data_IF_936280407204
#
_entry.id   IF_936280407204
#
_cell.length_a   1.000
_cell.length_b   1.000
_cell.length_c   1.000
_cell.angle_alpha   90.00
_cell.angle_beta   90.00
_cell.angle_gamma   90.00
#
_symmetry.space_group_name_H-M   'P 1'
#
loop_
_entity.id
_entity.type
_entity.pdbx_description
1 polymer ?
#
# COMPACT_ATOMS: atom_id res chain seq x y z
N UNK A 1 17.16 -21.67 6.48
CA UNK A 1 16.41 -20.48 6.52
C UNK A 1 14.73 -21.13 5.91
N UNK A 2 13.68 -20.83 7.41
CA UNK A 2 12.86 -20.99 7.22
C UNK A 2 11.72 -20.45 6.06
N UNK A 3 10.64 -20.66 5.45
CA UNK A 3 10.15 -19.71 4.37
C UNK A 3 9.61 -18.78 5.33
N UNK A 4 9.05 -18.92 6.09
CA UNK A 4 8.84 -17.85 6.99
C UNK A 4 9.33 -16.69 7.46
N UNK A 5 10.51 -17.25 7.90
CA UNK A 5 11.79 -16.46 8.43
C UNK A 5 11.95 -15.19 7.01
N UNK A 6 11.70 -16.18 5.95
CA UNK A 6 12.26 -14.96 4.86
C UNK A 6 11.25 -14.22 4.36
N UNK A 7 9.77 -14.59 4.36
CA UNK A 7 8.37 -13.83 4.42
C UNK A 7 8.45 -12.79 5.18
N UNK A 8 9.09 -13.28 6.57
CA UNK A 8 9.00 -12.00 7.63
C UNK A 8 9.98 -10.82 7.63
N UNK A 9 11.21 -11.54 6.54
CA UNK A 9 12.18 -10.40 7.09
C UNK A 9 11.45 -9.56 5.48
N UNK A 10 11.09 -9.78 4.16
CA UNK A 10 10.80 -9.42 3.41
C UNK A 10 9.50 -8.43 3.97
N UNK A 11 8.89 -8.63 4.49
CA UNK A 11 7.62 -7.80 5.12
C UNK A 11 8.26 -7.06 5.79
N UNK A 12 9.15 -7.07 7.12
CA UNK A 12 9.58 -6.14 7.53
C UNK A 12 9.98 -5.02 6.55
N UNK A 13 11.06 -5.26 5.76
CA UNK A 13 12.05 -4.69 4.96
C UNK A 13 10.79 -3.36 4.37
N UNK A 14 9.74 -3.48 3.82
CA UNK A 14 8.13 -3.28 3.25
C UNK A 14 7.87 -2.20 4.58
N UNK A 15 7.62 -2.77 5.71
CA UNK A 15 7.17 -1.92 6.54
C UNK A 15 7.98 -0.45 6.51
N UNK A 16 9.62 -0.72 6.69
CA UNK A 16 10.61 0.23 7.17
C UNK A 16 10.68 1.34 6.08
N UNK A 17 10.42 0.56 5.28
CA UNK A 17 10.26 1.69 3.46
C UNK A 17 8.63 3.01 3.44
N UNK A 18 7.93 1.56 4.33
CA UNK A 18 6.39 2.57 4.16
C UNK A 18 7.01 3.61 5.54
N UNK A 19 7.18 3.48 6.57
CA UNK A 19 7.77 3.83 7.54
C UNK A 19 8.56 5.41 6.97
N UNK A 20 9.62 5.30 6.51
CA UNK A 20 10.60 5.72 6.30
C UNK A 20 9.66 7.13 4.90
N UNK A 21 8.87 6.50 4.37
CA UNK A 21 8.33 7.34 3.13
C UNK A 21 7.53 8.51 4.08
N UNK A 22 6.86 7.85 5.22
CA UNK A 22 5.90 8.40 5.67
C UNK A 22 6.51 9.83 6.94
N UNK A 23 7.76 9.39 7.22
CA UNK A 23 8.69 10.60 8.20
C UNK A 23 9.37 11.66 6.56
N UNK A 24 9.70 11.02 5.56
CA UNK A 24 9.77 11.60 4.78
C UNK A 24 8.66 13.04 4.57
N UNK A 25 7.47 12.57 4.53
CA UNK A 25 6.24 13.26 4.32
C UNK A 25 5.82 14.02 4.76
N UNK A 26 6.70 13.62 6.49
CA UNK A 26 6.75 14.96 7.37
C UNK A 26 7.79 16.09 7.69
N UNK A 27 8.56 15.66 7.12
CA UNK A 27 9.49 16.42 6.86
C UNK A 27 10.73 16.25 7.75
N UNK A 28 10.87 14.85 8.25
CA UNK A 28 12.11 14.19 9.60
C UNK A 28 12.91 13.52 7.96
N UNK A 29 14.62 14.09 9.25
CA UNK A 29 15.63 13.59 8.26
C UNK A 29 16.05 12.39 8.15
N UNK A 30 16.28 11.55 7.48
CA UNK A 30 16.72 10.59 7.10
C UNK A 30 17.70 9.83 8.90
N UNK A 31 18.30 10.73 9.16
CA UNK A 31 19.50 10.24 9.94
C UNK A 31 18.36 9.93 11.56
N UNK A 32 18.55 9.03 12.21
CA UNK A 32 17.60 8.49 13.42
C UNK A 32 16.59 8.01 12.59
N UNK A 33 16.41 7.62 11.84
CA UNK A 33 15.42 6.55 10.90
C UNK A 33 15.01 5.32 11.85
N UNK A 34 16.02 4.43 12.05
CA UNK A 34 16.31 3.21 12.71
C UNK A 34 16.02 3.55 14.25
N UNK A 35 15.86 4.55 14.79
CA UNK A 35 15.62 5.00 16.20
C UNK A 35 14.59 4.96 15.88
N UNK A 36 13.82 6.00 15.41
CA UNK A 36 12.09 6.52 15.56
C UNK A 36 11.43 5.18 15.10
N UNK A 37 11.99 4.06 13.86
CA UNK A 37 11.00 2.80 13.96
C UNK A 37 11.14 2.19 14.97
N UNK A 38 12.49 1.96 15.67
CA UNK A 38 12.58 1.26 16.83
C UNK A 38 10.90 1.43 17.84
N UNK A 39 11.55 2.74 18.41
CA UNK A 39 10.68 3.44 19.13
C UNK A 39 9.25 3.16 18.66
N UNK A 40 9.05 4.03 17.24
CA UNK A 40 7.32 3.04 17.27
C UNK A 40 6.70 1.78 17.48
N UNK A 41 7.73 0.65 17.01
CA UNK A 41 7.51 -0.78 16.92
C UNK A 41 7.81 -1.04 18.06
N UNK A 42 8.38 -0.59 19.18
CA UNK A 42 8.86 -1.25 20.79
C UNK A 42 9.89 -2.36 20.71
N UNK A 43 10.70 -2.15 19.39
CA UNK A 43 11.80 -2.74 19.33
C UNK A 43 13.01 -1.88 19.48
N UNK A 44 14.13 -2.50 20.16
CA UNK A 44 15.22 -1.58 20.07
C UNK A 44 16.35 -1.25 19.19
N UNK A 45 16.52 -0.15 18.97
CA UNK A 45 17.70 -0.20 17.29
C UNK A 45 18.84 -1.04 17.08
N UNK A 46 18.98 -1.39 18.81
CA UNK A 46 20.48 -2.65 18.24
C UNK A 46 19.71 -3.95 17.48
N UNK A 47 18.64 -4.06 18.35
CA UNK A 47 18.15 -5.46 17.88
C UNK A 47 17.77 -5.24 16.04
N UNK A 48 17.28 -3.98 15.58
CA UNK A 48 16.82 -3.96 14.53
C UNK A 48 18.32 -3.81 13.12
N UNK A 49 19.17 -3.46 13.80
CA UNK A 49 20.62 -3.21 13.23
C UNK A 49 20.77 -4.71 12.99
N UNK A 50 20.65 -5.52 13.95
CA UNK A 50 21.00 -6.58 13.66
C UNK A 50 20.00 -7.55 12.40
N UNK A 51 18.81 -7.11 12.58
CA UNK A 51 17.87 -7.47 11.43
C UNK A 51 18.47 -6.78 9.87
N UNK A 52 18.67 -5.51 10.04
CA UNK A 52 18.95 -4.89 8.72
C UNK A 52 20.61 -5.86 7.97
N UNK A 53 21.21 -6.28 8.68
CA UNK A 53 22.72 -6.89 8.50
C UNK A 53 22.75 -8.51 8.43
N UNK A 54 21.33 -8.91 8.61
CA UNK A 54 21.11 -10.40 8.24
C UNK A 54 21.53 -11.43 9.58
N UNK A 55 21.81 -10.57 10.81
CA UNK A 55 22.45 -11.38 11.80
C UNK A 55 21.59 -11.95 12.49
N UNK A 56 20.47 -11.77 12.86
CA UNK A 56 19.69 -12.17 13.04
C UNK A 56 18.13 -12.70 12.13
N UNK A 57 17.16 -13.21 12.45
CA UNK A 57 15.86 -13.53 11.44
C UNK A 57 14.83 -12.78 12.51
N UNK A 58 13.51 -12.38 11.78
CA UNK A 58 12.24 -11.99 12.31
C UNK A 58 12.03 -13.47 13.43
N UNK A 59 12.10 -13.23 14.20
CA UNK A 59 10.84 -14.53 14.99
C UNK A 59 9.42 -13.67 15.14
N UNK A 60 8.59 -14.91 15.76
CA UNK A 60 7.34 -14.71 15.55
C UNK A 60 6.84 -13.80 16.67
N UNK A 61 7.24 -13.69 18.17
CA UNK A 61 7.06 -12.45 18.77
C UNK A 61 7.30 -10.78 18.00
N UNK A 62 8.71 -10.71 17.36
CA UNK A 62 9.02 -9.36 16.31
C UNK A 62 8.14 -8.99 15.29
N UNK A 63 7.90 -10.03 14.79
CA UNK A 63 6.35 -10.32 13.92
C UNK A 63 5.24 -9.46 14.34
N UNK A 64 4.51 -10.17 15.30
CA UNK A 64 3.31 -9.91 16.34
C UNK A 64 3.58 -7.85 16.61
N UNK A 65 4.74 -7.96 17.74
CA UNK A 65 4.77 -6.23 17.59
C UNK A 65 5.24 -5.48 16.23
N UNK A 66 5.65 -5.68 15.24
CA UNK A 66 5.23 -4.91 14.01
C UNK A 66 3.76 -4.77 13.77
N UNK A 67 3.04 -6.30 13.75
CA UNK A 67 1.90 -5.96 13.18
C UNK A 67 1.20 -5.24 14.22
N UNK A 68 0.84 -5.18 15.33
CA UNK A 68 0.18 -4.26 16.32
C UNK A 68 0.93 -2.85 16.12
N UNK A 69 2.09 -2.52 15.73
CA UNK A 69 2.61 -0.64 15.83
C UNK A 69 1.65 -0.29 14.68
N UNK A 70 1.63 -0.99 13.30
CA UNK A 70 1.20 -0.49 12.31
C UNK A 70 -0.35 -1.28 12.09
N UNK A 71 -0.98 -1.47 12.76
CA UNK A 71 -2.48 -1.86 12.75
C UNK A 71 -2.64 -2.79 12.39
N UNK A 72 -2.21 -4.29 11.78
CA UNK A 72 -1.84 -5.19 10.84
C UNK A 72 -2.97 -6.27 11.66
N UNK A 73 -3.47 -6.96 10.78
CA UNK A 73 -3.96 -8.52 11.95
C UNK A 73 -3.08 -9.22 11.85
N UNK A 74 -3.18 -10.12 12.61
CA UNK A 74 -1.90 -10.75 13.29
C UNK A 74 -2.02 -12.13 12.56
N UNK A 75 -0.69 -12.25 12.24
CA UNK A 75 -0.02 -13.27 11.45
C UNK A 75 0.08 -12.63 10.08
N UNK A 76 -0.28 -11.54 9.50
CA UNK A 76 -0.06 -10.59 8.39
C UNK A 76 1.36 -10.46 7.80
N UNK A 77 2.89 -10.53 8.87
CA UNK A 77 3.74 -10.93 8.65
C UNK A 77 4.65 -12.26 7.88
N UNK A 78 3.83 -13.19 8.37
CA UNK A 78 3.67 -14.65 7.77
C UNK A 78 3.66 -15.12 6.87
N UNK A 79 2.62 -13.90 5.53
CA UNK A 79 2.15 -14.34 4.65
C UNK A 79 2.90 -13.21 3.06
N UNK A 80 3.05 -13.84 2.13
CA UNK A 80 3.60 -13.16 1.03
C UNK A 80 2.76 -12.09 0.34
N UNK A 81 3.20 -10.62 0.76
CA UNK A 81 2.80 -9.70 0.49
C UNK A 81 3.03 -8.65 -0.54
N UNK A 82 4.67 -8.89 -1.14
CA UNK A 82 5.58 -8.02 -1.67
C UNK A 82 5.37 -8.80 -3.24
N UNK A 83 5.74 -10.34 -2.90
CA UNK A 83 5.65 -10.86 -3.79
C UNK A 83 4.86 -11.90 -4.51
N UNK A 84 3.68 -11.04 -4.69
CA UNK A 84 2.37 -11.54 -5.57
C UNK A 84 1.94 -12.51 -4.99
N UNK A 85 1.06 -11.92 -4.29
CA UNK A 85 0.51 -13.26 -3.80
C UNK A 85 -0.05 -14.51 -4.34
N UNK A 86 0.22 -15.85 -3.94
CA UNK A 86 -0.42 -17.19 -4.59
C UNK A 86 -1.27 -16.82 -5.02
N UNK A 87 -2.46 -16.03 -4.67
CA UNK A 87 -3.74 -15.26 -5.32
C UNK A 87 -3.10 -14.65 -6.51
N UNK A 88 -2.42 -14.25 -6.75
CA UNK A 88 -2.14 -13.31 -8.05
C UNK A 88 -2.78 -14.28 -8.82
N UNK A 89 -3.56 -13.83 -9.79
CA UNK A 89 -4.55 -14.75 -10.73
C UNK A 89 -2.88 -14.67 -12.11
N UNK A 90 -3.03 -15.84 -12.79
CA UNK A 90 -2.46 -16.11 -13.93
C UNK A 90 -2.47 -14.55 -15.04
N UNK A 91 -3.42 -13.78 -15.31
CA UNK A 91 -3.50 -13.00 -15.87
C UNK A 91 -2.87 -11.53 -15.46
N UNK A 92 -2.88 -10.89 -14.15
CA UNK A 92 -2.45 -10.34 -13.03
C UNK A 92 -0.83 -10.41 -13.20
N UNK A 93 -0.27 -11.57 -13.12
CA UNK A 93 1.28 -12.34 -13.36
C UNK A 93 1.63 -11.56 -15.04
N UNK A 94 0.99 -12.13 -15.87
CA UNK A 94 1.14 -11.59 -17.40
C UNK A 94 1.13 -10.44 -17.68
N UNK A 95 0.45 -9.37 -16.80
CA UNK A 95 -0.06 -8.02 -17.01
C UNK A 95 1.51 -7.48 -16.23
N UNK A 96 1.93 -7.65 -14.92
CA UNK A 96 3.36 -7.10 -14.27
C UNK A 96 4.52 -7.31 -14.87
N UNK A 97 4.24 -8.76 -15.91
CA UNK A 97 5.60 -8.68 -16.60
C UNK A 97 5.17 -7.83 -17.76
N UNK A 98 4.73 -7.95 -18.79
CA UNK A 98 4.18 -7.29 -19.87
C UNK A 98 4.85 -5.62 -19.30
N UNK A 99 3.68 -5.14 -18.30
CA UNK A 99 4.28 -4.06 -17.53
C UNK A 99 5.94 -3.77 -17.58
N UNK A 100 6.67 -4.40 -16.94
CA UNK A 100 7.95 -4.67 -16.60
C UNK A 100 9.05 -4.86 -17.70
N UNK A 101 8.40 -5.53 -19.05
CA UNK A 101 8.65 -5.75 -19.78
C UNK A 101 8.91 -4.11 -20.85
N UNK A 102 7.29 -3.34 -21.13
CA UNK A 102 7.22 -2.32 -21.49
C UNK A 102 8.48 -0.83 -20.79
N UNK A 103 8.86 -0.93 -19.64
CA UNK A 103 9.43 -0.20 -18.54
C UNK A 103 11.16 -0.40 -19.10
N UNK A 104 10.63 -1.34 -18.88
CA UNK A 104 12.86 -1.93 -19.61
C UNK A 104 13.07 -1.12 -21.11
N UNK A 105 12.31 -0.73 -22.02
CA UNK A 105 12.45 -1.13 -23.23
C UNK A 105 12.40 0.61 -23.74
N UNK A 106 11.02 1.03 -23.17
CA UNK A 106 10.87 2.63 -22.84
C UNK A 106 10.43 2.91 -21.43
N UNK A 107 11.17 3.43 -20.80
CA UNK A 107 10.68 3.80 -19.46
C UNK A 107 10.08 5.05 -19.88
N UNK A 108 10.28 6.04 -20.62
CA UNK A 108 9.09 6.96 -20.50
C UNK A 108 7.94 7.27 -21.18
N UNK A 109 7.91 6.30 -21.99
CA UNK A 109 6.53 5.81 -22.53
C UNK A 109 5.88 4.88 -21.81
N UNK A 110 6.26 4.21 -20.80
CA UNK A 110 5.48 3.67 -19.95
C UNK A 110 5.03 4.47 -18.83
N UNK A 111 5.99 5.24 -18.29
CA UNK A 111 5.26 6.26 -17.07
C UNK A 111 4.58 7.30 -17.94
N UNK A 112 4.51 7.39 -19.30
CA UNK A 112 3.51 8.23 -19.81
C UNK A 112 2.16 7.61 -19.80
N UNK A 113 2.23 6.44 -20.37
CA UNK A 113 0.61 6.15 -20.37
C UNK A 113 0.28 5.66 -19.22
N UNK A 114 0.95 5.44 -17.90
CA UNK A 114 0.59 4.87 -16.99
C UNK A 114 -0.22 6.21 -16.61
N UNK A 115 0.74 7.58 -16.35
CA UNK A 115 -0.09 8.86 -15.77
C UNK A 115 -0.99 8.88 -16.67
N UNK A 116 -1.19 8.63 -17.82
CA UNK A 116 -2.55 9.47 -18.52
C UNK A 116 -3.74 8.42 -18.43
N UNK A 117 -3.54 7.33 -18.10
CA UNK A 117 -4.41 6.52 -17.50
C UNK A 117 -5.19 6.76 -16.17
N UNK A 118 -4.18 6.98 -15.67
CA UNK A 118 -4.48 7.45 -14.17
C UNK A 118 -5.40 9.00 -14.06
N UNK A 119 -4.50 9.30 -15.24
CA UNK A 119 -5.61 10.73 -15.78
C UNK A 119 -6.63 10.85 -15.79
N UNK A 120 -6.77 9.79 -16.66
CA UNK A 120 -8.37 9.78 -17.20
C UNK A 120 -9.73 9.28 -16.69
N UNK A 121 -8.79 7.81 -15.21
CA UNK A 121 -9.73 7.53 -14.69
C UNK A 121 -9.86 8.42 -13.22
N UNK A 122 -9.01 9.30 -12.85
CA UNK A 122 -9.53 10.65 -11.83
C UNK A 122 -10.79 11.51 -12.58
N UNK A 123 -10.53 11.98 -13.46
CA UNK A 123 -10.89 13.02 -14.09
C UNK A 123 -12.69 12.36 -14.80
N UNK A 124 -12.66 10.92 -15.34
CA UNK A 124 -13.43 10.58 -15.75
C UNK A 124 -14.78 10.13 -14.37
N UNK A 125 -14.12 9.89 -13.13
CA UNK A 125 -14.20 9.50 -12.23
C UNK A 125 -14.90 10.86 -11.40
N UNK A 126 -14.66 11.92 -11.53
CA UNK A 126 -15.04 13.45 -10.96
C UNK A 126 -16.57 13.39 -11.89
N UNK A 127 -16.18 13.52 -13.03
CA UNK A 127 -17.71 13.82 -14.48
C UNK A 127 -18.80 12.59 -13.83
N UNK A 128 -18.82 11.61 -13.49
CA UNK A 128 -19.46 10.87 -12.81
C UNK A 128 -20.45 10.63 -11.80
N UNK A 129 -19.65 11.30 -10.78
CA UNK A 129 -19.74 12.01 -9.87
C UNK A 129 -21.03 13.07 -9.50
N UNK A 130 -20.54 13.89 -10.76
CA UNK A 130 -21.92 14.79 -10.79
C UNK A 130 -22.96 14.48 -10.98
N UNK A 131 -22.91 13.92 -12.42
CA UNK A 131 -24.09 13.13 -12.87
C UNK A 131 -25.09 12.81 -12.44
N UNK A 132 -24.71 12.23 -10.61
CA UNK A 132 -25.55 10.79 -10.10
C UNK A 132 -26.21 12.26 -9.14
N UNK A 133 -25.38 13.26 -8.95
CA UNK A 133 -26.41 14.34 -7.42
C UNK A 133 -27.33 15.01 -8.37
N UNK A 134 -27.15 15.37 -9.61
CA UNK A 134 -28.20 16.06 -10.66
C UNK A 134 -29.78 15.20 -10.46
N UNK A 135 -29.21 14.10 -10.54
CA UNK A 135 -30.58 12.94 -10.65
C UNK A 135 -31.67 12.90 -9.29
N UNK A 136 -30.46 13.33 -8.04
CA UNK A 136 -31.05 12.32 -6.75
C UNK A 136 -32.09 13.90 -6.26
N UNK A 137 -31.20 15.41 -6.86
CA UNK A 137 -32.17 16.63 -6.76
C UNK A 137 -33.34 16.81 -7.44
N UNK A 138 -33.24 16.42 -8.70
CA UNK A 138 -34.60 16.13 -9.71
C UNK A 138 -35.41 15.58 -9.80
N UNK A 139 -35.08 14.52 -8.33
CA UNK A 139 -36.55 13.64 -8.14
C UNK A 139 -37.11 13.83 -6.52
N UNK A 140 -36.53 15.16 -6.16
CA UNK A 140 -37.13 15.76 -4.67
C UNK A 140 -38.38 16.61 -5.17
N UNK A 141 -38.30 17.55 -6.22
CA UNK A 141 -39.44 18.40 -6.57
C UNK A 141 -40.51 17.83 -7.17
N UNK A 142 -41.05 16.83 -6.98
CA UNK A 142 -42.50 16.50 -7.61
C UNK A 142 -43.22 16.56 -6.06
N UNK A 143 -44.10 18.04 -5.52
CA UNK A 143 -44.74 17.84 -4.95
C UNK A 143 -46.17 17.90 -5.33
N UNK A 144 -47.33 17.10 -5.09
CA UNK A 144 -48.02 16.35 -5.64
C UNK A 144 -49.35 17.49 -5.55
N UNK A 145 -49.91 18.50 -5.72
CA UNK A 145 -51.08 19.26 -5.90
C UNK A 145 -52.41 18.45 -5.18
N UNK A 146 -52.74 19.23 -4.48
CA UNK A 146 -53.72 19.07 -3.72
C UNK A 146 -54.88 19.52 -4.41
N UNK A 147 -55.79 18.44 -5.37
CA UNK A 147 -56.61 19.06 -5.82
C UNK A 147 -57.90 18.68 -5.01
N UNK A 148 -58.84 19.89 -4.63
CA UNK A 148 -59.76 19.79 -3.37
C UNK A 148 -61.15 19.78 -4.25
N UNK A 149 -62.03 18.71 -3.87
CA UNK A 149 -63.54 18.96 -3.48
C UNK A 149 -64.21 17.41 -3.27
#
# INVERSE_FOLDING_TARGET
MDDVSVMRFRNYKALMLQFRQQEAARGEPERGLLNRFGAFVGISPRYLSHLNNGRKAVGAQTARQMEKAFGLPEGWMDHDHIGGSATSSRAEREFLELALQLYRQSPVEAQSLLLRYVADRIIGGAMNGDKREERTVSARVRVPAKGGR
#
